data_IF_731019076475
#
_entry.id   IF_731019076475
#
_cell.length_a   1.000
_cell.length_b   1.000
_cell.length_c   1.000
_cell.angle_alpha   90.00
_cell.angle_beta   90.00
_cell.angle_gamma   90.00
#
_symmetry.space_group_name_H-M   'P 1'
#
loop_
_entity.id
_entity.type
_entity.pdbx_description
1 polymer ?
#
# COMPACT_ATOMS: atom_id res chain seq x y z
N UNK A 1 -20.09 16.20 -23.86
CA UNK A 1 -19.81 15.03 -24.48
C UNK A 1 -19.80 14.68 -25.81
N UNK A 2 -18.64 13.79 -26.07
CA UNK A 2 -17.85 13.88 -27.47
C UNK A 2 -18.37 12.16 -28.00
N UNK A 3 -18.97 11.73 -29.21
CA UNK A 3 -19.29 10.73 -29.82
C UNK A 3 -18.24 10.51 -30.63
N UNK A 4 -17.18 9.75 -30.63
CA UNK A 4 -16.58 9.75 -31.65
C UNK A 4 -16.60 7.72 -31.77
N UNK A 5 -16.68 7.00 -33.02
CA UNK A 5 -16.18 5.42 -33.22
C UNK A 5 -16.83 4.69 -32.49
N UNK A 6 -17.89 5.03 -31.83
CA UNK A 6 -18.66 4.06 -31.19
C UNK A 6 -18.16 3.70 -29.83
N UNK A 7 -17.93 4.33 -28.96
CA UNK A 7 -16.81 3.69 -27.51
C UNK A 7 -17.51 5.37 -26.77
N UNK A 8 -18.06 5.44 -25.46
CA UNK A 8 -18.82 6.47 -24.87
C UNK A 8 -17.51 6.70 -23.39
N UNK A 9 -16.81 7.67 -24.38
CA UNK A 9 -15.34 8.39 -23.39
C UNK A 9 -16.32 9.11 -22.43
N UNK A 10 -16.63 8.73 -21.54
CA UNK A 10 -16.71 9.18 -20.36
C UNK A 10 -15.80 10.29 -19.66
N UNK A 11 -15.99 11.18 -19.63
CA UNK A 11 -14.96 12.32 -18.85
C UNK A 11 -15.67 12.67 -17.49
N UNK A 12 -14.39 11.79 -16.65
CA UNK A 12 -15.10 11.67 -15.47
C UNK A 12 -15.17 13.08 -14.44
N UNK A 13 -15.96 13.67 -14.00
CA UNK A 13 -16.24 14.71 -13.39
C UNK A 13 -15.66 14.40 -11.96
N UNK A 14 -15.58 15.74 -11.19
CA UNK A 14 -14.99 15.93 -9.82
C UNK A 14 -15.24 14.84 -8.78
N UNK A 15 -16.63 14.46 -8.58
CA UNK A 15 -17.06 13.29 -7.77
C UNK A 15 -17.08 12.09 -8.26
N UNK A 16 -16.72 11.97 -9.53
CA UNK A 16 -16.50 10.90 -10.36
C UNK A 16 -15.18 10.00 -9.70
N UNK A 17 -13.93 11.25 -9.62
CA UNK A 17 -12.29 11.15 -9.10
C UNK A 17 -12.68 10.65 -7.91
N UNK A 18 -13.71 11.10 -6.70
CA UNK A 18 -13.69 10.46 -5.20
C UNK A 18 -14.42 8.91 -5.21
N UNK A 19 -15.14 8.63 -5.89
CA UNK A 19 -15.29 7.22 -6.33
C UNK A 19 -14.26 6.57 -7.03
N UNK A 20 -13.72 6.92 -7.90
CA UNK A 20 -12.57 6.24 -8.56
C UNK A 20 -11.45 5.78 -7.40
N UNK A 21 -10.90 7.11 -6.78
CA UNK A 21 -10.16 6.43 -5.45
C UNK A 21 -10.92 5.28 -4.62
N UNK A 22 -11.85 4.99 -4.70
CA UNK A 22 -12.95 4.34 -3.88
C UNK A 22 -11.91 2.54 -4.62
N UNK A 23 -12.47 2.58 -6.05
CA UNK A 23 -12.11 1.39 -7.00
C UNK A 23 -10.67 1.18 -6.71
N UNK A 24 -10.14 2.07 -7.00
CA UNK A 24 -8.65 1.98 -7.10
C UNK A 24 -8.03 1.37 -5.37
N UNK A 25 -8.50 1.84 -4.35
CA UNK A 25 -7.52 1.25 -3.32
C UNK A 25 -8.79 -0.13 -3.22
N UNK A 26 -9.73 -0.66 -3.79
CA UNK A 26 -10.49 -1.93 -3.27
C UNK A 26 -9.37 -2.85 -4.55
N UNK A 27 -8.94 -2.44 -5.29
CA UNK A 27 -8.32 -3.57 -6.53
C UNK A 27 -6.67 -3.14 -6.23
N UNK A 28 -6.09 -2.51 -5.33
CA UNK A 28 -4.81 -2.55 -4.97
C UNK A 28 -4.11 -3.83 -4.83
N UNK A 29 -3.14 -4.41 -5.56
CA UNK A 29 -2.45 -5.55 -5.63
C UNK A 29 -1.18 -5.38 -5.92
N UNK A 30 -0.37 -5.75 -4.77
CA UNK A 30 1.25 -5.55 -4.46
C UNK A 30 1.96 -7.02 -5.67
N UNK A 31 2.41 -6.57 -7.01
CA UNK A 31 3.10 -7.67 -7.76
C UNK A 31 4.40 -8.47 -7.19
N UNK A 32 4.19 -9.57 -7.12
CA UNK A 32 5.09 -10.05 -6.57
C UNK A 32 6.35 -10.82 -7.67
N UNK A 33 7.39 -9.83 -7.83
CA UNK A 33 8.33 -10.37 -8.83
C UNK A 33 8.75 -11.81 -8.65
N UNK A 34 9.32 -12.56 -9.54
CA UNK A 34 9.77 -14.13 -9.35
C UNK A 34 10.83 -14.30 -8.46
N UNK A 35 11.80 -12.93 -8.24
CA UNK A 35 13.16 -12.95 -7.74
C UNK A 35 12.98 -11.89 -6.85
N UNK A 36 13.25 -12.20 -5.69
CA UNK A 36 13.41 -11.12 -4.67
C UNK A 36 14.79 -10.59 -5.03
N UNK A 37 15.24 -9.29 -4.74
CA UNK A 37 16.51 -8.27 -5.21
C UNK A 37 17.07 -8.00 -3.94
N UNK A 38 16.77 -9.05 -2.76
CA UNK A 38 17.09 -8.47 -1.57
C UNK A 38 17.30 -7.37 -0.64
N UNK A 39 16.53 -6.74 -0.87
CA UNK A 39 16.00 -5.64 -0.02
C UNK A 39 14.58 -5.53 0.23
N UNK A 40 14.30 -4.92 1.93
CA UNK A 40 13.20 -5.22 2.26
C UNK A 40 12.26 -3.92 2.27
N UNK A 41 11.17 -3.50 1.64
CA UNK A 41 10.36 -2.35 2.12
C UNK A 41 9.53 -2.33 3.14
N UNK A 42 9.94 -1.41 4.28
CA UNK A 42 9.63 -0.84 5.66
C UNK A 42 8.30 0.13 5.64
N UNK A 43 7.13 -0.08 5.25
CA UNK A 43 6.22 1.09 5.36
C UNK A 43 6.10 0.96 7.04
N UNK A 44 6.51 2.16 7.14
CA UNK A 44 6.08 2.71 8.69
C UNK A 44 5.20 4.09 8.40
N UNK A 45 3.98 4.41 9.81
CA UNK A 45 3.27 5.06 9.68
C UNK A 45 3.11 6.12 11.57
N UNK A 46 2.84 7.26 11.56
CA UNK A 46 2.28 7.91 12.31
C UNK A 46 1.43 8.31 11.83
N UNK A 47 -0.04 8.13 12.81
CA UNK A 47 -1.51 8.45 12.80
C UNK A 47 -1.87 9.08 14.30
N UNK A 48 -2.05 9.95 14.68
CA UNK A 48 -2.99 10.14 16.25
C UNK A 48 -3.37 9.49 16.40
N UNK A 49 -3.38 8.92 17.74
CA UNK A 49 -4.18 8.28 18.64
C UNK A 49 -5.95 8.75 18.53
N UNK A 50 -6.35 10.12 18.22
CA UNK A 50 -7.83 10.26 18.22
C UNK A 50 -8.47 10.01 17.05
N UNK A 51 -7.37 9.48 16.10
CA UNK A 51 -7.96 8.91 14.68
C UNK A 51 -7.68 7.25 14.96
N UNK A 52 -7.90 6.41 15.92
CA UNK A 52 -7.92 5.32 16.08
C UNK A 52 -8.71 4.38 14.88
N UNK A 53 -9.73 4.40 14.21
CA UNK A 53 -10.40 3.89 13.71
C UNK A 53 -10.12 4.08 11.75
N UNK A 54 -9.08 5.17 11.45
CA UNK A 54 -8.50 5.63 10.51
C UNK A 54 -7.14 4.45 10.63
N UNK A 55 -6.64 4.57 11.88
CA UNK A 55 -5.47 3.39 11.99
C UNK A 55 -6.04 2.17 11.62
N UNK A 56 -6.80 1.54 12.06
CA UNK A 56 -7.10 0.22 12.24
C UNK A 56 -7.91 -0.62 10.79
N UNK A 57 -8.47 1.05 10.12
CA UNK A 57 -8.61 0.58 8.43
C UNK A 57 -7.38 0.55 7.66
N UNK A 58 -6.32 1.41 8.27
CA UNK A 58 -5.10 0.91 7.38
C UNK A 58 -4.65 0.03 7.56
N UNK A 59 -4.24 -0.08 8.87
CA UNK A 59 -3.61 -1.92 9.01
C UNK A 59 -4.54 -3.09 8.35
N UNK A 60 -6.41 -3.13 8.46
CA UNK A 60 -6.77 -4.02 7.76
C UNK A 60 -6.34 -4.20 6.22
N UNK A 61 -6.24 -2.64 5.56
CA UNK A 61 -5.67 -2.88 3.91
C UNK A 61 -4.31 -3.02 3.90
N UNK A 62 -3.12 -2.57 5.04
CA UNK A 62 -1.89 -3.30 4.67
C UNK A 62 -1.66 -4.78 4.70
N UNK A 63 -2.72 -5.37 5.31
CA UNK A 63 -2.95 -6.75 5.72
C UNK A 63 -3.57 -7.57 4.74
N UNK A 64 -4.44 -6.99 4.04
CA UNK A 64 -5.31 -7.43 2.83
C UNK A 64 -3.55 -7.75 1.59
N UNK A 65 -3.36 -6.09 1.53
CA UNK A 65 -2.54 -6.28 0.51
C UNK A 65 -1.05 -7.47 0.94
N UNK A 66 -0.54 -7.89 1.50
CA UNK A 66 -0.28 -9.16 2.19
C UNK A 66 1.14 -8.55 2.57
N UNK A 67 1.45 -7.13 3.07
CA UNK A 67 2.86 -6.83 4.11
C UNK A 67 2.79 -7.58 5.38
N UNK A 68 4.09 -8.32 5.75
CA UNK A 68 4.22 -8.73 7.45
C UNK A 68 4.08 -7.93 8.43
N UNK A 69 3.17 -7.72 9.52
CA UNK A 69 3.60 -6.73 10.43
C UNK A 69 4.80 -7.03 11.28
N UNK A 70 5.66 -5.82 11.20
CA UNK A 70 7.11 -6.13 12.15
C UNK A 70 6.62 -5.74 14.00
N UNK A 71 6.36 -4.66 13.58
CA UNK A 71 5.52 -3.80 15.10
C UNK A 71 3.98 -3.94 14.86
N UNK A 72 3.38 -2.48 15.88
CA UNK A 72 2.46 -1.94 15.70
C UNK A 72 2.06 -0.82 14.23
N UNK A 73 3.25 0.22 14.39
CA UNK A 73 3.45 0.89 13.24
C UNK A 73 4.17 0.87 12.10
N UNK A 74 4.98 -0.66 11.87
CA UNK A 74 6.14 -0.88 11.68
C UNK A 74 5.66 -2.18 10.46
N UNK A 75 5.60 -2.07 9.06
CA UNK A 75 5.19 -3.33 8.17
C UNK A 75 5.68 -3.75 6.76
N UNK A 76 6.54 -4.68 6.30
CA UNK A 76 7.92 -5.23 5.84
C UNK A 76 7.13 -6.28 4.45
N UNK A 77 7.60 -6.04 3.51
CA UNK A 77 7.05 -6.62 1.95
C UNK A 77 8.72 -6.51 1.60
N UNK A 78 8.88 -7.65 0.94
CA UNK A 78 10.15 -8.03 -0.02
C UNK A 78 10.24 -7.56 -1.47
N UNK A 79 8.53 -6.64 -1.41
CA UNK A 79 8.70 -6.27 -3.12
C UNK A 79 8.16 -4.83 -3.32
N UNK A 80 8.68 -4.18 -4.55
CA UNK A 80 7.86 -2.66 -4.17
C UNK A 80 6.21 -2.59 -4.66
N UNK A 81 6.29 -1.85 -3.68
CA UNK A 81 4.92 -1.21 -3.54
C UNK A 81 4.65 0.07 -3.14
N UNK A 82 5.49 1.63 -4.13
CA UNK A 82 5.51 2.48 -3.51
C UNK A 82 4.41 3.30 -4.55
N UNK A 83 3.80 2.19 -5.36
CA UNK A 83 2.56 3.24 -6.23
C UNK A 83 1.30 2.85 -5.57
N UNK A 84 1.17 1.71 -4.33
CA UNK A 84 -0.03 1.11 -3.53
C UNK A 84 0.05 2.06 -2.32
N UNK A 85 1.39 2.64 -1.93
CA UNK A 85 1.76 3.69 -0.70
C UNK A 85 1.17 4.94 -1.12
N UNK A 86 1.26 5.54 -2.43
CA UNK A 86 0.86 6.51 -2.72
C UNK A 86 -1.09 6.59 -2.96
N UNK A 87 -1.74 5.26 -3.43
CA UNK A 87 -3.19 5.46 -3.47
C UNK A 87 -3.42 5.04 -1.80
N UNK A 88 -2.61 4.87 -0.96
CA UNK A 88 -3.27 4.51 0.39
C UNK A 88 -3.24 6.19 0.96
N UNK A 89 -2.04 6.79 0.88
CA UNK A 89 -1.63 7.89 1.29
C UNK A 89 -3.25 8.91 1.25
N UNK A 90 -3.67 9.26 -0.55
CA UNK A 90 -4.21 9.64 -1.49
C UNK A 90 -5.81 9.12 -0.46
N UNK A 91 -5.98 7.96 -0.12
CA UNK A 91 -7.22 7.65 -0.12
C UNK A 91 -7.57 7.96 1.57
N UNK A 92 -6.55 7.35 2.30
CA UNK A 92 -6.87 7.69 3.82
C UNK A 92 -6.50 9.33 4.19
N UNK A 93 -6.06 9.95 3.13
CA UNK A 93 -5.52 11.40 3.59
C UNK A 93 -4.44 11.56 4.46
N UNK A 94 -3.38 10.78 4.12
CA UNK A 94 -2.14 10.94 4.68
C UNK A 94 -0.91 12.05 3.82
N UNK A 95 -0.24 12.69 4.87
CA UNK A 95 0.99 13.26 4.61
C UNK A 95 1.82 12.26 4.23
N UNK A 96 3.37 12.54 3.56
CA UNK A 96 4.41 11.94 3.23
C UNK A 96 4.89 12.00 4.62
N UNK A 97 4.77 12.96 5.45
CA UNK A 97 5.49 12.59 6.94
C UNK A 97 4.87 11.62 8.01
N UNK A 98 3.37 11.52 7.67
CA UNK A 98 2.58 10.39 8.61
C UNK A 98 2.51 8.44 7.81
N UNK A 99 3.41 9.10 6.74
CA UNK A 99 3.39 7.38 5.99
C UNK A 99 4.42 7.44 4.99
N UNK A 100 5.81 6.60 5.48
CA UNK A 100 6.74 6.47 4.89
C UNK A 100 7.34 4.97 4.52
N UNK A 101 7.68 5.00 2.92
CA UNK A 101 8.71 3.47 2.76
C UNK A 101 10.11 4.10 3.09
N UNK A 102 10.98 3.15 3.71
CA UNK A 102 12.37 2.69 3.80
C UNK A 102 12.52 1.44 2.93
N UNK A 103 13.62 1.52 2.47
CA UNK A 103 14.44 0.86 1.62
C UNK A 103 15.65 0.41 2.51
N UNK A 104 15.42 -0.82 3.07
CA UNK A 104 16.56 -1.61 3.61
C UNK A 104 17.23 -2.77 2.68
N UNK A 105 18.55 -2.92 3.31
CA UNK A 105 19.31 -4.16 2.51
C UNK A 105 19.39 -5.37 3.56
N UNK A 106 18.96 -4.62 5.08
CA UNK A 106 18.93 -5.73 6.16
C UNK A 106 18.10 -5.74 6.99
N UNK A 107 17.18 -6.25 8.07
CA UNK A 107 17.22 -5.63 9.06
C UNK A 107 16.48 -6.93 10.25
N UNK A 108 16.87 -6.78 10.99
CA UNK A 108 17.23 -7.63 12.33
C UNK A 108 15.74 -9.00 12.59
N UNK A 109 15.98 -10.14 12.74
CA UNK A 109 14.76 -10.84 13.26
C UNK A 109 14.31 -10.89 12.00
N UNK A 110 14.43 -11.07 10.94
CA UNK A 110 13.34 -11.47 9.54
C UNK A 110 13.29 -12.45 9.29
N UNK A 111 13.70 -13.87 10.32
CA UNK A 111 13.34 -14.85 10.17
C UNK A 111 11.65 -15.24 9.37
N UNK A 112 10.92 -14.87 10.53
CA UNK A 112 8.78 -14.97 10.41
C UNK A 112 8.67 -14.41 9.00
N UNK A 113 9.59 -13.14 8.94
CA UNK A 113 9.01 -12.65 7.73
C UNK A 113 9.24 -13.14 6.24
N UNK A 114 10.91 -13.80 6.25
CA UNK A 114 11.20 -14.58 5.68
C UNK A 114 10.46 -15.66 4.88
N UNK A 115 9.82 -16.76 6.06
CA UNK A 115 8.75 -17.64 6.27
C UNK A 115 7.46 -17.25 5.62
N UNK A 116 6.87 -16.09 6.17
CA UNK A 116 5.84 -15.69 5.51
C UNK A 116 5.86 -15.52 4.17
N UNK A 117 6.68 -15.09 3.70
CA UNK A 117 6.51 -14.54 2.25
C UNK A 117 7.61 -15.90 1.47
N UNK A 118 7.29 -17.01 1.71
CA UNK A 118 8.49 -18.17 1.67
C UNK A 118 9.44 -17.77 0.61
N UNK A 119 10.57 -16.84 1.12
CA UNK A 119 11.83 -16.44 0.65
C UNK A 119 12.92 -17.54 1.62
N UNK A 120 13.91 -18.09 0.23
CA UNK A 120 14.55 -18.88 0.50
C UNK A 120 15.83 -18.45 1.61
N UNK A 121 16.26 -19.11 2.57
CA UNK A 121 17.19 -18.55 3.22
C UNK A 121 18.36 -18.42 2.76
#
# INVERSE_FOLDING_TARGET
MDYKKGQLFISLTKEGREKAKKYDIDFLEIKKPKKWDRKWRILIFDIADKHRVKREALRGKIKELGLFQLQKSVWICPYEFFKEVAVMRDFFGLSNEEMQIITATSIENDHDARIFFNLKS
#
